data_IF_184500834575
#
_entry.id   IF_184500834575
#
_cell.length_a   1.000
_cell.length_b   1.000
_cell.length_c   1.000
_cell.angle_alpha   90.00
_cell.angle_beta   90.00
_cell.angle_gamma   90.00
#
_symmetry.space_group_name_H-M   'P 1'
#
loop_
_entity.id
_entity.type
_entity.pdbx_description
1 polymer ?
#
# COMPACT_ATOMS: atom_id res chain seq x y z
N UNK A 1 11.08 17.43 -24.13
CA UNK A 1 11.67 17.93 -24.44
C UNK A 1 12.47 18.44 -25.63
N UNK A 2 12.14 17.60 -26.42
CA UNK A 2 12.37 17.58 -27.92
C UNK A 2 13.71 17.02 -28.43
N UNK A 3 14.56 16.61 -27.29
CA UNK A 3 15.77 15.68 -27.69
C UNK A 3 15.52 14.52 -27.76
N UNK A 4 14.73 13.47 -27.84
CA UNK A 4 14.32 12.22 -28.24
C UNK A 4 14.19 11.81 -29.78
N UNK A 5 15.36 11.72 -30.67
CA UNK A 5 15.09 11.39 -31.86
C UNK A 5 14.05 10.36 -32.24
N UNK A 6 12.48 10.89 -32.85
CA UNK A 6 11.50 10.10 -33.18
C UNK A 6 11.58 9.07 -33.78
N UNK A 7 12.76 8.90 -34.61
CA UNK A 7 13.32 7.50 -35.18
C UNK A 7 13.74 6.18 -34.46
N UNK A 8 13.99 6.83 -33.26
CA UNK A 8 14.52 5.67 -32.21
C UNK A 8 13.53 4.68 -31.75
N UNK A 9 12.38 5.12 -31.75
CA UNK A 9 10.84 4.48 -30.90
C UNK A 9 9.95 4.06 -32.24
N UNK A 10 10.82 3.06 -33.48
CA UNK A 10 10.05 2.61 -34.40
C UNK A 10 8.97 1.54 -33.99
N UNK A 11 8.17 1.61 -33.11
CA UNK A 11 7.13 0.32 -33.21
C UNK A 11 5.71 0.13 -33.55
N UNK A 12 5.59 -1.16 -33.96
CA UNK A 12 4.08 -0.92 -34.52
C UNK A 12 3.19 -1.41 -33.57
N UNK A 13 3.24 -1.51 -32.36
CA UNK A 13 2.21 -2.00 -31.04
C UNK A 13 2.47 -0.97 -30.26
N UNK A 14 1.88 -0.16 -29.23
CA UNK A 14 1.86 0.21 -28.11
C UNK A 14 1.10 -0.48 -27.45
N UNK A 15 1.21 -1.13 -26.16
CA UNK A 15 0.44 -1.40 -25.34
C UNK A 15 0.66 -1.04 -23.93
N UNK A 16 -0.32 -0.34 -23.28
CA UNK A 16 -1.03 0.24 -22.13
C UNK A 16 -1.52 -0.14 -21.33
N UNK A 17 -0.33 -0.85 -20.02
CA UNK A 17 -1.33 -1.73 -19.00
C UNK A 17 -1.99 -0.47 -18.01
N UNK A 18 -2.98 -0.66 -17.25
CA UNK A 18 -3.58 0.24 -16.01
C UNK A 18 -3.58 1.50 -16.77
N UNK A 19 -3.93 1.75 -18.21
CA UNK A 19 -4.28 3.30 -18.41
C UNK A 19 -4.88 4.18 -18.08
N UNK A 20 -6.07 3.68 -16.85
CA UNK A 20 -6.88 4.63 -15.84
C UNK A 20 -5.43 5.54 -15.17
N UNK A 21 -4.24 4.78 -15.03
CA UNK A 21 -3.62 5.83 -14.24
C UNK A 21 -2.52 6.83 -14.65
N UNK A 22 -2.71 6.64 -16.14
CA UNK A 22 -1.92 7.34 -16.70
C UNK A 22 -1.44 9.42 -16.30
N UNK A 23 -0.35 9.42 -15.95
CA UNK A 23 -0.36 11.03 -15.87
C UNK A 23 -0.52 12.19 -17.21
N UNK A 24 -0.67 13.39 -17.56
CA UNK A 24 -0.60 13.74 -18.26
C UNK A 24 0.49 13.58 -18.96
N UNK A 25 1.98 14.07 -18.65
CA UNK A 25 2.78 13.84 -19.13
C UNK A 25 2.91 12.24 -20.06
N UNK A 26 2.55 11.06 -19.10
CA UNK A 26 2.39 9.52 -19.91
C UNK A 26 1.31 10.07 -21.49
N UNK A 27 0.46 10.57 -21.29
CA UNK A 27 -0.57 10.55 -22.20
C UNK A 27 0.18 11.67 -23.45
N UNK A 28 0.91 13.14 -23.10
CA UNK A 28 1.59 13.35 -23.90
C UNK A 28 2.43 12.77 -24.94
N UNK A 29 3.10 12.10 -23.76
CA UNK A 29 4.59 10.99 -24.30
C UNK A 29 4.08 9.63 -25.52
N UNK A 30 2.29 9.21 -25.10
CA UNK A 30 1.38 8.53 -26.13
C UNK A 30 1.25 8.97 -27.44
N UNK A 31 0.65 10.01 -26.85
CA UNK A 31 0.15 11.09 -28.14
C UNK A 31 0.81 11.78 -29.40
N UNK A 32 2.52 11.87 -28.86
CA UNK A 32 3.38 12.31 -29.70
C UNK A 32 3.89 10.90 -29.97
N UNK A 33 4.24 10.05 -29.69
CA UNK A 33 4.21 8.38 -30.14
C UNK A 33 3.44 7.97 -31.49
N UNK A 34 1.73 8.31 -31.21
CA UNK A 34 1.04 8.24 -32.16
C UNK A 34 1.39 9.22 -33.62
N UNK A 35 1.75 10.35 -32.92
CA UNK A 35 1.89 11.20 -33.77
C UNK A 35 2.83 11.55 -35.28
N UNK A 36 3.75 11.00 -34.28
CA UNK A 36 5.19 10.59 -35.45
C UNK A 36 5.33 9.36 -36.49
N UNK A 37 4.28 8.26 -35.99
CA UNK A 37 4.34 6.85 -36.09
C UNK A 37 2.71 6.42 -36.90
N UNK A 38 2.92 6.76 -37.61
CA UNK A 38 1.49 6.50 -38.44
C UNK A 38 0.53 5.41 -38.41
N UNK A 39 1.75 4.36 -38.60
CA UNK A 39 1.45 3.01 -38.56
C UNK A 39 1.06 2.75 -36.90
N UNK A 40 1.56 3.06 -36.26
CA UNK A 40 1.23 2.93 -34.52
C UNK A 40 -0.06 2.29 -34.66
N UNK A 41 -0.36 0.80 -33.86
CA UNK A 41 -1.31 0.52 -32.93
C UNK A 41 -1.14 0.37 -31.30
N UNK A 42 -2.43 1.13 -30.80
CA UNK A 42 -2.12 1.54 -29.52
C UNK A 42 -3.17 0.45 -29.01
N UNK A 43 -3.18 -0.28 -28.02
CA UNK A 43 -3.78 -1.29 -27.26
C UNK A 43 -3.89 -0.67 -25.51
N UNK A 44 -4.52 -0.26 -25.07
CA UNK A 44 -5.14 0.39 -23.59
C UNK A 44 -5.91 -0.54 -23.44
N UNK A 45 -5.44 -0.62 -22.09
CA UNK A 45 -6.38 -1.46 -21.25
C UNK A 45 -5.72 -1.37 -19.56
N UNK A 46 -7.30 -0.86 -19.20
CA UNK A 46 -7.63 -0.25 -17.54
C UNK A 46 -8.83 -0.28 -17.07
N UNK A 47 -8.87 0.12 -16.36
CA UNK A 47 -10.35 -0.10 -15.38
C UNK A 47 -10.13 1.44 -14.50
N UNK A 48 -11.00 2.21 -14.64
CA UNK A 48 -11.49 4.14 -14.66
C UNK A 48 -12.32 3.83 -13.31
N UNK A 49 -12.80 2.58 -12.43
CA UNK A 49 -13.69 2.36 -11.68
C UNK A 49 -12.45 2.51 -10.51
N UNK A 50 -11.09 2.21 -10.80
CA UNK A 50 -9.74 1.65 -10.24
C UNK A 50 -8.64 2.52 -10.22
N UNK A 51 -9.32 3.97 -10.71
CA UNK A 51 -8.07 4.99 -10.62
C UNK A 51 -8.26 5.58 -8.83
N UNK A 52 -7.33 5.08 -8.74
CA UNK A 52 -6.56 5.69 -6.83
C UNK A 52 -5.34 6.79 -6.95
N UNK A 53 -5.23 6.53 -7.69
CA UNK A 53 -3.75 7.47 -7.71
C UNK A 53 -4.22 9.26 -8.42
N UNK A 54 -4.95 9.71 -8.19
CA UNK A 54 -5.06 10.98 -8.90
C UNK A 54 -4.59 12.02 -7.81
N UNK A 55 -4.17 11.63 -7.16
CA UNK A 55 -3.40 12.69 -5.90
C UNK A 55 -2.19 12.84 -6.36
N UNK A 56 -1.28 11.86 -7.16
CA UNK A 56 -0.39 11.84 -7.85
C UNK A 56 -0.26 12.22 -9.34
N UNK A 57 -1.85 12.64 -10.05
CA UNK A 57 -1.72 13.20 -10.76
C UNK A 57 -2.13 12.48 -12.34
N UNK A 58 -2.49 11.23 -11.97
CA UNK A 58 -3.21 10.57 -12.78
C UNK A 58 -4.39 10.46 -13.09
N UNK A 59 -5.19 10.55 -13.99
CA UNK A 59 -6.62 10.81 -14.37
C UNK A 59 -7.12 9.85 -15.73
N UNK A 60 -8.20 8.97 -14.77
CA UNK A 60 -9.35 7.74 -16.00
C UNK A 60 -9.38 9.07 -17.22
N UNK A 61 -9.48 10.08 -17.36
CA UNK A 61 -10.64 11.06 -18.24
C UNK A 61 -8.69 10.85 -19.43
N UNK A 62 -7.62 10.48 -19.51
CA UNK A 62 -6.52 9.91 -20.85
C UNK A 62 -7.05 9.18 -21.29
N UNK A 63 -7.46 7.78 -19.95
CA UNK A 63 -7.76 6.40 -20.79
C UNK A 63 -9.50 7.09 -21.43
N UNK A 64 -10.05 7.56 -21.29
CA UNK A 64 -11.29 8.23 -22.35
C UNK A 64 -11.07 9.11 -23.45
N UNK A 65 -9.80 9.77 -23.62
CA UNK A 65 -9.44 10.56 -24.47
C UNK A 65 -9.32 9.50 -25.72
N UNK A 66 -8.19 8.30 -25.31
CA UNK A 66 -8.02 7.70 -26.35
C UNK A 66 -9.10 6.66 -26.93
N UNK A 67 -10.22 6.51 -26.50
CA UNK A 67 -11.38 6.06 -27.05
C UNK A 67 -11.85 7.09 -28.44
N UNK A 68 -11.44 8.60 -27.70
CA UNK A 68 -12.15 9.41 -28.25
C UNK A 68 -11.51 9.54 -30.21
N UNK A 69 -10.23 8.74 -29.82
CA UNK A 69 -9.49 8.72 -31.65
C UNK A 69 -10.03 8.69 -32.63
N UNK A 70 -9.34 8.74 -33.60
CA UNK A 70 -10.26 8.49 -35.19
C UNK A 70 -10.04 6.87 -34.98
N UNK A 71 -11.19 5.92 -35.46
CA UNK A 71 -10.53 4.32 -35.74
C UNK A 71 -10.16 3.60 -34.85
N UNK A 72 -10.67 4.49 -33.40
CA UNK A 72 -10.78 3.89 -31.47
C UNK A 72 -11.67 2.94 -31.51
N UNK A 73 -11.71 1.43 -31.38
CA UNK A 73 -12.49 0.74 -30.83
C UNK A 73 -12.84 0.32 -29.29
N UNK A 74 -13.21 0.41 -28.63
CA UNK A 74 -13.85 0.42 -27.50
C UNK A 74 -14.70 -0.28 -27.08
N UNK A 75 -13.81 -1.77 -26.33
CA UNK A 75 -14.22 -3.32 -25.50
C UNK A 75 -14.46 -3.14 -24.32
N UNK A 76 -15.91 -3.02 -23.61
CA UNK A 76 -16.29 -3.28 -22.29
C UNK A 76 -15.84 -4.82 -22.26
N UNK A 77 -14.66 -5.25 -21.06
CA UNK A 77 -14.64 -6.50 -20.44
C UNK A 77 -15.86 -6.60 -18.93
N UNK A 78 -16.91 -7.53 -19.56
CA UNK A 78 -18.17 -7.71 -18.78
C UNK A 78 -17.95 -8.38 -17.73
N UNK A 79 -17.31 -9.48 -17.96
CA UNK A 79 -17.16 -11.27 -17.13
C UNK A 79 -16.06 -10.86 -16.15
N UNK A 80 -16.65 -11.48 -14.99
CA UNK A 80 -15.30 -11.23 -13.63
C UNK A 80 -15.73 -12.57 -13.47
N UNK A 81 -14.39 -13.34 -13.73
CA UNK A 81 -13.55 -14.71 -13.15
C UNK A 81 -13.09 -14.71 -12.01
N UNK A 82 -12.20 -13.61 -11.64
CA UNK A 82 -11.98 -13.70 -10.22
C UNK A 82 -12.61 -13.46 -8.65
N UNK A 83 -13.86 -13.11 -9.13
CA UNK A 83 -14.50 -12.90 -7.86
C UNK A 83 -15.91 -13.17 -7.67
N UNK A 84 -16.07 -14.06 -6.27
CA UNK A 84 -17.38 -14.28 -6.49
C UNK A 84 -18.94 -13.51 -6.18
N UNK A 85 -20.11 -13.89 -6.26
CA UNK A 85 -21.13 -13.18 -6.71
C UNK A 85 -21.35 -12.03 -6.08
N UNK A 86 -21.24 -12.35 -4.91
CA UNK A 86 -21.67 -10.90 -4.00
C UNK A 86 -21.29 -10.17 -4.30
N UNK A 87 -19.79 -10.59 -4.24
CA UNK A 87 -18.48 -9.31 -4.04
C UNK A 87 -18.45 -8.27 -5.62
N UNK A 88 -19.02 -9.31 -6.51
CA UNK A 88 -18.89 -8.46 -7.64
C UNK A 88 -20.47 -7.55 -7.51
N UNK A 89 -21.12 -8.14 -7.30
CA UNK A 89 -22.45 -7.83 -7.00
C UNK A 89 -22.32 -6.06 -6.03
N UNK A 90 -21.86 -6.26 -4.84
CA UNK A 90 -21.33 -5.28 -4.07
C UNK A 90 -20.66 -4.11 -4.70
N UNK A 91 -19.79 -4.54 -5.27
CA UNK A 91 -18.32 -3.49 -6.34
C UNK A 91 -19.43 -2.77 -7.61
N UNK A 92 -20.40 -3.65 -7.98
CA UNK A 92 -21.36 -2.73 -8.79
C UNK A 92 -21.90 -1.66 -8.03
N UNK A 93 -22.55 -2.14 -6.83
CA UNK A 93 -23.45 -1.28 -5.84
C UNK A 93 -22.56 0.28 -5.60
N UNK A 94 -21.50 -0.02 -5.40
CA UNK A 94 -20.14 0.87 -5.19
C UNK A 94 -20.09 1.75 -6.54
N UNK A 95 -19.73 1.28 -7.62
CA UNK A 95 -19.50 1.78 -8.85
C UNK A 95 -20.47 2.84 -9.47
N UNK A 96 -21.09 2.09 -8.65
CA UNK A 96 -22.97 3.59 -9.11
C UNK A 96 -22.63 4.99 -8.48
N UNK A 97 -22.03 4.88 -7.73
CA UNK A 97 -21.34 6.44 -6.98
C UNK A 97 -20.42 7.21 -7.90
N UNK A 98 -19.60 6.47 -8.67
CA UNK A 98 -18.44 6.82 -9.02
C UNK A 98 -19.08 7.81 -10.42
N UNK A 99 -18.40 9.03 -10.00
CA UNK A 99 -18.86 10.00 -11.30
C UNK A 99 -18.01 10.05 -12.42
N UNK A 100 -18.70 10.05 -13.73
CA UNK A 100 -17.69 10.32 -14.72
C UNK A 100 -16.82 9.15 -15.05
N UNK A 101 -18.02 7.43 -14.89
CA UNK A 101 -17.41 6.71 -15.82
C UNK A 101 -17.74 6.37 -16.79
N UNK A 102 -16.67 6.00 -17.60
CA UNK A 102 -15.99 5.19 -19.09
C UNK A 102 -17.09 4.22 -19.34
N UNK A 103 -17.48 3.36 -18.23
CA UNK A 103 -17.88 1.78 -18.35
C UNK A 103 -19.44 1.82 -18.15
N UNK A 104 -20.12 1.43 -19.15
CA UNK A 104 -21.60 1.31 -18.67
C UNK A 104 -22.18 0.36 -18.46
N UNK A 105 -21.75 -0.60 -18.43
CA UNK A 105 -22.54 -2.21 -18.48
C UNK A 105 -21.94 -2.63 -16.92
N UNK A 106 -22.76 -3.09 -16.03
CA UNK A 106 -22.30 -3.73 -14.96
C UNK A 106 -21.48 -4.87 -15.45
N UNK A 107 -20.87 -5.59 -14.33
CA UNK A 107 -19.89 -6.76 -14.42
C UNK A 107 -20.26 -7.72 -14.01
N UNK A 108 -20.47 -9.08 -14.29
CA UNK A 108 -21.07 -10.28 -14.11
C UNK A 108 -20.01 -11.04 -13.76
N UNK A 109 -20.60 -11.40 -12.68
CA UNK A 109 -19.48 -12.87 -12.02
C UNK A 109 -19.82 -14.21 -12.70
N UNK A 110 -18.81 -14.71 -12.77
CA UNK A 110 -18.68 -15.89 -13.93
C UNK A 110 -18.54 -17.41 -12.66
N UNK A 111 -18.51 -17.02 -11.19
CA UNK A 111 -18.59 -17.89 -10.15
C UNK A 111 -19.96 -18.30 -9.91
N UNK A 112 -20.03 -19.69 -9.72
CA UNK A 112 -21.93 -20.14 -8.99
C UNK A 112 -21.47 -19.82 -7.76
N UNK A 113 -20.40 -19.52 -7.11
CA UNK A 113 -20.90 -19.47 -5.40
C UNK A 113 -20.78 -17.96 -5.13
N UNK A 114 -21.56 -17.82 -3.85
CA UNK A 114 -22.16 -16.84 -3.54
C UNK A 114 -20.96 -15.83 -2.91
N UNK A 115 -20.05 -16.03 -2.25
CA UNK A 115 -19.35 -15.21 -1.59
C UNK A 115 -19.99 -14.99 -0.08
N UNK A 116 -19.61 -14.01 0.46
CA UNK A 116 -19.82 -13.23 1.89
C UNK A 116 -18.80 -12.16 1.64
N UNK A 117 -20.24 -10.76 1.93
CA UNK A 117 -19.47 -9.32 1.82
C UNK A 117 -20.17 -8.60 3.60
N UNK A 118 -19.62 -8.57 4.64
CA UNK A 118 -19.47 -7.96 5.57
C UNK A 118 -19.15 -6.50 5.83
N UNK A 119 -20.29 -5.34 6.75
CA UNK A 119 -20.09 -4.30 6.43
C UNK A 119 -19.93 -4.44 7.95
N UNK A 120 -18.85 -3.72 8.55
CA UNK A 120 -18.80 -3.20 10.42
C UNK A 120 -18.95 -1.90 10.85
N UNK A 121 -19.87 -1.49 11.06
CA UNK A 121 -19.71 0.02 11.39
C UNK A 121 -19.38 0.61 12.97
N UNK A 122 -18.67 1.03 13.43
CA UNK A 122 -18.07 1.13 14.54
C UNK A 122 -18.79 2.82 15.10
N UNK A 123 -19.32 2.98 16.16
CA UNK A 123 -20.10 3.68 16.76
C UNK A 123 -18.57 5.24 17.04
N UNK A 124 -19.11 6.21 16.61
CA UNK A 124 -17.76 7.09 16.60
C UNK A 124 -17.46 7.57 18.23
N UNK A 125 -17.86 7.12 19.09
CA UNK A 125 -17.24 7.09 20.65
C UNK A 125 -15.70 6.67 20.39
N UNK A 126 -15.64 5.07 19.66
CA UNK A 126 -14.56 4.62 20.15
C UNK A 126 -13.07 5.24 18.61
N UNK A 127 -13.60 6.41 18.24
CA UNK A 127 -12.80 6.60 16.94
C UNK A 127 -11.95 7.28 17.72
N UNK A 128 -12.02 8.09 19.29
CA UNK A 128 -10.58 8.86 19.59
C UNK A 128 -9.87 7.33 20.20
N UNK A 129 -9.99 6.57 20.23
CA UNK A 129 -9.15 5.90 20.91
C UNK A 129 -8.69 4.44 19.36
N UNK A 130 -7.53 5.19 18.61
CA UNK A 130 -7.47 4.34 17.65
C UNK A 130 -6.94 2.52 17.24
N UNK A 131 -6.94 2.11 18.85
CA UNK A 131 -6.84 1.21 18.56
C UNK A 131 -7.69 0.10 18.52
N UNK A 132 -8.64 0.45 19.17
CA UNK A 132 -10.29 -0.35 19.34
C UNK A 132 -10.98 -0.80 17.76
N UNK A 133 -10.25 0.09 16.84
CA UNK A 133 -11.16 0.23 15.30
C UNK A 133 -10.12 -1.13 15.01
N UNK A 134 -9.23 -1.49 15.07
CA UNK A 134 -8.45 -2.71 14.99
C UNK A 134 -9.18 -4.22 15.51
N UNK A 135 -9.90 -3.96 16.39
CA UNK A 135 -9.92 -5.43 17.06
C UNK A 135 -10.93 -5.91 16.49
N UNK A 136 -11.89 -5.53 15.42
CA UNK A 136 -13.04 -6.73 14.82
C UNK A 136 -12.08 -7.58 13.69
N UNK A 137 -11.35 -6.73 13.03
CA UNK A 137 -10.26 -7.32 12.38
C UNK A 137 -9.71 -8.34 13.03
N UNK A 138 -9.03 -7.97 13.85
CA UNK A 138 -8.25 -9.18 14.52
C UNK A 138 -9.34 -10.29 15.01
N UNK A 139 -10.23 -10.09 15.47
CA UNK A 139 -11.34 -11.30 15.41
C UNK A 139 -12.33 -11.94 14.37
N UNK A 140 -12.03 -11.02 13.48
CA UNK A 140 -12.09 -11.96 11.79
C UNK A 140 -11.34 -12.73 11.50
N UNK A 141 -10.08 -11.96 11.23
CA UNK A 141 -8.71 -12.54 11.17
C UNK A 141 -8.68 -13.76 11.80
N UNK A 142 -8.79 -14.11 13.68
CA UNK A 142 -8.61 -15.36 14.11
C UNK A 142 -9.66 -16.04 13.75
N UNK A 143 -11.18 -15.62 13.85
CA UNK A 143 -12.01 -16.59 13.49
C UNK A 143 -11.77 -17.45 11.69
N UNK A 144 -11.50 -16.67 10.87
CA UNK A 144 -10.83 -17.51 9.41
C UNK A 144 -9.61 -18.68 9.73
N UNK A 145 -8.42 -17.94 10.65
CA UNK A 145 -7.81 -18.75 10.76
C UNK A 145 -8.01 -20.35 11.53
N UNK A 146 -8.97 -19.92 12.61
CA UNK A 146 -9.69 -20.95 13.41
C UNK A 146 -11.03 -21.71 12.67
N UNK A 147 -11.41 -21.44 11.34
CA UNK A 147 -12.17 -22.25 10.74
C UNK A 147 -11.64 -23.07 9.53
N UNK A 148 -10.18 -22.50 9.54
CA UNK A 148 -9.57 -23.14 8.35
C UNK A 148 -8.90 -24.42 9.28
N UNK A 149 -8.24 -24.54 10.42
CA UNK A 149 -7.84 -25.07 11.69
C UNK A 149 -8.86 -27.06 11.70
N UNK A 150 -10.80 -26.46 11.47
CA UNK A 150 -11.29 -27.53 11.92
C UNK A 150 -11.45 -28.06 10.27
N UNK A 151 -11.28 -27.27 9.28
CA UNK A 151 -11.84 -28.43 7.95
C UNK A 151 -10.37 -28.86 7.50
N UNK A 152 -8.95 -28.97 8.73
CA UNK A 152 -7.56 -29.61 7.62
C UNK A 152 -7.95 -31.21 8.06
N UNK A 153 -9.18 -31.91 9.22
CA UNK A 153 -9.33 -32.50 9.43
C UNK A 153 -10.10 -34.07 8.57
N UNK A 154 -10.39 -33.56 7.57
CA UNK A 154 -10.64 -34.25 6.28
C UNK A 154 -10.20 -33.84 5.06
N UNK A 155 -8.94 -35.38 5.33
CA UNK A 155 -7.75 -35.21 4.41
C UNK A 155 -8.33 -35.40 2.81
N UNK A 156 -9.17 -35.45 2.21
CA UNK A 156 -9.98 -35.50 0.77
C UNK A 156 -10.01 -34.26 0.18
N UNK A 157 -9.73 -33.28 0.77
CA UNK A 157 -10.09 -32.54 -0.31
C UNK A 157 -8.65 -30.95 0.32
N UNK A 158 -7.78 -31.03 -0.95
CA UNK A 158 -6.66 -30.08 -0.73
C UNK A 158 -7.69 -28.85 -1.47
N UNK A 159 -8.12 -28.14 -0.23
CA UNK A 159 -8.38 -27.06 -0.80
C UNK A 159 -7.20 -26.04 -0.29
N UNK A 160 -6.84 -25.36 -1.68
CA UNK A 160 -5.79 -24.26 -2.03
C UNK A 160 -5.74 -23.45 -0.49
N UNK A 161 -4.46 -23.24 -0.56
CA UNK A 161 -4.31 -21.97 0.17
C UNK A 161 -5.19 -20.74 0.94
N UNK A 162 -5.46 -20.71 2.13
CA UNK A 162 -6.35 -19.57 1.57
C UNK A 162 -5.19 -18.43 2.04
N UNK A 163 -5.25 -17.55 1.61
CA UNK A 163 -4.83 -16.66 1.84
C UNK A 163 -5.92 -15.16 2.58
N UNK A 164 -5.49 -14.71 3.99
CA UNK A 164 -6.17 -13.41 3.94
C UNK A 164 -5.18 -12.28 4.10
N UNK A 165 -5.85 -10.84 3.40
CA UNK A 165 -5.54 -9.79 2.46
C UNK A 165 -6.29 -8.33 3.65
N UNK A 166 -4.85 -7.79 4.28
CA UNK A 166 -5.68 -6.74 5.07
C UNK A 166 -5.25 -5.32 4.43
N UNK A 167 -6.59 -4.83 3.87
CA UNK A 167 -6.48 -3.47 3.44
C UNK A 167 -6.47 -2.35 4.43
N UNK A 168 -5.92 -1.41 4.63
CA UNK A 168 -5.44 0.16 5.33
C UNK A 168 -5.61 1.20 4.23
N UNK A 169 -6.03 2.50 4.78
CA UNK A 169 -6.45 3.52 4.25
C UNK A 169 -4.84 4.29 4.14
N UNK A 170 -4.02 3.85 5.16
CA UNK A 170 -2.46 4.45 4.87
C UNK A 170 -1.41 3.40 5.48
N UNK A 171 -0.24 3.53 5.26
CA UNK A 171 0.72 2.54 5.85
C UNK A 171 1.20 2.56 7.00
N UNK A 172 0.97 3.64 7.52
CA UNK A 172 1.03 4.00 9.43
C UNK A 172 -0.33 2.76 9.94
N UNK A 173 -1.42 2.44 9.70
CA UNK A 173 -2.36 1.86 10.04
C UNK A 173 -1.94 0.34 9.62
N UNK A 174 -1.41 0.25 8.00
CA UNK A 174 -0.91 -1.44 7.87
C UNK A 174 0.27 -1.35 9.25
N UNK A 175 0.83 -0.60 9.58
CA UNK A 175 2.42 -1.53 10.41
C UNK A 175 1.29 -1.32 11.88
N UNK A 176 0.44 -0.62 11.93
CA UNK A 176 -0.25 -0.82 13.64
C UNK A 176 -1.10 -1.76 13.52
N UNK A 177 -1.48 -2.29 12.29
CA UNK A 177 -2.49 -3.92 12.19
C UNK A 177 -1.17 -4.75 12.07
N UNK A 178 -0.27 -5.00 11.56
CA UNK A 178 1.14 -5.65 11.42
C UNK A 178 1.57 -5.94 13.09
N UNK A 179 1.52 -5.08 13.81
CA UNK A 179 2.03 -5.29 15.10
C UNK A 179 1.01 -5.74 16.11
N UNK A 180 -0.13 -5.58 15.56
CA UNK A 180 -1.41 -6.37 16.38
C UNK A 180 -1.68 -7.55 16.08
N UNK A 181 -1.27 -8.52 14.79
CA UNK A 181 -1.64 -9.51 14.35
C UNK A 181 -0.71 -10.10 15.22
N UNK A 182 1.04 -9.57 15.10
CA UNK A 182 2.10 -10.14 16.02
C UNK A 182 2.33 -10.41 17.38
N UNK A 183 1.46 -9.25 17.92
CA UNK A 183 0.92 -9.34 19.34
C UNK A 183 -0.06 -10.44 19.99
N UNK A 184 -0.58 -10.92 19.05
CA UNK A 184 -1.62 -11.92 19.30
C UNK A 184 -0.75 -13.49 18.49
N UNK A 185 0.55 -13.61 18.05
CA UNK A 185 1.51 -14.40 17.60
C UNK A 185 0.31 -15.21 16.19
N UNK A 186 -0.18 -14.42 15.03
CA UNK A 186 -0.33 -14.27 14.17
C UNK A 186 1.03 -14.00 13.02
N UNK A 187 1.09 -14.88 12.56
CA UNK A 187 1.83 -14.59 11.68
C UNK A 187 1.62 -13.64 10.81
N UNK A 188 1.88 -12.78 9.81
CA UNK A 188 1.46 -12.04 9.12
C UNK A 188 2.67 -10.86 8.44
N UNK A 189 2.91 -10.34 6.82
CA UNK A 189 3.91 -9.73 6.16
C UNK A 189 3.00 -8.73 5.66
N UNK A 190 3.65 -7.36 6.13
CA UNK A 190 3.36 -6.35 5.21
C UNK A 190 3.75 -6.24 4.00
N UNK A 191 2.75 -5.71 3.07
CA UNK A 191 2.98 -6.18 1.47
C UNK A 191 2.89 -4.77 1.23
N UNK A 192 4.27 -3.73 0.95
CA UNK A 192 4.39 -2.31 0.36
C UNK A 192 4.65 -2.70 -0.86
N UNK A 193 4.40 -1.32 -1.75
CA UNK A 193 4.79 -0.54 -3.19
C UNK A 193 7.13 -0.42 -2.17
N UNK A 194 7.70 -0.52 -2.55
CA UNK A 194 9.16 0.15 -2.47
C UNK A 194 9.36 1.50 -1.88
N UNK A 195 8.14 2.54 -2.95
CA UNK A 195 8.12 3.86 -2.44
C UNK A 195 6.97 4.04 -0.83
N UNK A 196 6.73 3.46 -0.12
CA UNK A 196 5.97 2.97 0.87
C UNK A 196 6.63 3.59 2.11
N UNK A 197 6.35 3.18 3.05
CA UNK A 197 6.37 3.45 4.75
C UNK A 197 7.99 3.03 4.60
N UNK A 198 8.83 3.81 4.81
CA UNK A 198 9.88 3.48 5.38
C UNK A 198 10.30 3.41 6.67
N UNK A 199 10.96 2.65 7.54
CA UNK A 199 11.16 2.76 8.94
C UNK A 199 11.57 4.53 9.62
N UNK A 200 12.36 4.61 9.09
CA UNK A 200 12.45 6.39 9.90
C UNK A 200 11.37 7.15 9.04
N UNK A 201 10.14 6.86 8.75
CA UNK A 201 8.90 7.44 8.72
C UNK A 201 8.13 7.89 9.89
N UNK A 202 8.15 6.40 10.51
CA UNK A 202 7.75 5.95 12.17
C UNK A 202 7.55 7.45 12.77
N UNK A 203 7.07 8.19 13.25
CA UNK A 203 6.55 9.04 14.36
C UNK A 203 7.53 8.83 15.40
N UNK A 204 7.59 7.49 15.82
CA UNK A 204 8.14 6.98 17.31
C UNK A 204 10.17 7.32 16.55
N UNK A 205 10.31 7.23 15.81
CA UNK A 205 11.63 6.77 15.11
C UNK A 205 11.91 8.82 14.59
N UNK A 206 10.62 9.42 14.17
CA UNK A 206 11.60 10.32 13.80
C UNK A 206 11.03 11.50 15.10
N UNK A 207 10.31 11.37 16.18
CA UNK A 207 10.81 12.12 17.38
C UNK A 207 11.94 11.49 18.28
N UNK A 208 12.43 10.55 18.03
CA UNK A 208 13.57 9.78 18.49
C UNK A 208 14.80 10.39 17.98
N UNK A 209 14.97 10.67 16.45
CA UNK A 209 16.10 11.69 15.90
C UNK A 209 15.95 12.49 16.31
N UNK A 210 14.77 13.43 16.61
CA UNK A 210 14.75 14.68 16.94
C UNK A 210 15.12 15.28 17.87
N UNK A 211 15.30 14.30 19.01
CA UNK A 211 15.45 14.31 20.55
C UNK A 211 17.34 14.02 20.25
N UNK A 212 17.68 12.80 19.62
CA UNK A 212 19.52 13.12 20.01
C UNK A 212 19.42 14.34 18.66
N UNK A 213 18.92 14.93 17.95
CA UNK A 213 19.59 15.87 17.19
C UNK A 213 19.28 17.39 17.93
N UNK A 214 18.57 17.55 19.19
CA UNK A 214 18.27 18.22 20.07
C UNK A 214 20.17 18.37 20.64
N UNK A 215 19.96 17.19 21.51
CA UNK A 215 21.25 16.74 22.50
C UNK A 215 22.56 16.85 21.84
N UNK A 216 22.54 16.83 20.39
CA UNK A 216 23.98 16.83 19.95
C UNK A 216 24.33 18.35 19.38
N UNK A 217 23.74 19.03 19.22
CA UNK A 217 23.48 20.60 18.67
C UNK A 217 24.37 21.75 19.82
N UNK A 218 24.17 20.70 20.83
CA UNK A 218 24.94 21.76 22.37
C UNK A 218 26.46 21.13 22.22
N UNK A 219 26.64 19.83 21.65
CA UNK A 219 28.16 19.21 21.80
C UNK A 219 29.10 19.49 20.79
N UNK A 220 28.38 19.87 19.50
CA UNK A 220 28.83 20.06 18.28
C UNK A 220 29.86 18.02 18.24
N UNK A 221 29.38 17.47 18.53
CA UNK A 221 30.49 16.48 18.36
C UNK A 221 29.32 15.23 17.28
N UNK A 222 30.19 14.79 16.17
CA UNK A 222 29.99 13.99 15.62
C UNK A 222 29.51 12.36 16.26
N UNK A 223 29.46 11.96 17.25
CA UNK A 223 29.39 11.13 18.13
C UNK A 223 28.57 11.49 19.27
N UNK A 224 27.08 10.55 19.62
CA UNK A 224 26.17 10.62 20.55
C UNK A 224 26.81 10.44 21.73
N UNK A 225 26.92 11.07 22.90
CA UNK A 225 26.92 10.73 23.72
C UNK A 225 25.66 9.73 24.95
N UNK A 226 26.52 8.78 25.98
CA UNK A 226 25.34 8.00 25.96
C UNK A 226 24.55 8.74 27.30
N UNK A 227 24.34 9.73 27.65
CA UNK A 227 23.77 10.09 28.34
C UNK A 227 22.35 11.02 27.35
N UNK A 228 22.92 11.25 26.68
CA UNK A 228 21.68 11.83 25.35
C UNK A 228 20.75 10.85 24.90
N UNK A 229 22.00 9.67 24.30
CA UNK A 229 21.27 8.74 23.55
C UNK A 229 20.11 7.87 24.50
N UNK A 230 20.44 7.85 26.02
CA UNK A 230 19.57 7.12 27.23
C UNK A 230 18.10 8.02 27.03
N UNK A 231 18.68 9.52 27.40
CA UNK A 231 17.51 10.52 27.50
C UNK A 231 16.77 10.60 26.15
N UNK A 232 16.96 10.31 24.91
CA UNK A 232 16.16 10.39 23.91
C UNK A 232 15.33 9.42 23.99
N UNK A 233 15.75 7.63 24.54
CA UNK A 233 14.96 6.52 24.38
C UNK A 233 14.08 6.56 25.31
N UNK A 234 14.94 7.34 26.58
CA UNK A 234 13.43 6.96 27.80
C UNK A 234 12.35 8.04 27.28
N UNK A 235 12.53 9.15 26.99
CA UNK A 235 11.08 10.45 26.60
C UNK A 235 10.76 9.82 25.24
N UNK A 236 11.22 9.06 24.14
CA UNK A 236 10.69 8.28 23.33
C UNK A 236 9.68 7.13 23.88
N UNK A 237 10.29 6.34 24.65
CA UNK A 237 9.33 5.44 25.10
C UNK A 237 8.29 6.02 25.91
N UNK A 238 8.20 6.60 26.58
CA UNK A 238 7.23 7.36 27.70
C UNK A 238 6.35 8.00 26.75
N UNK A 239 6.49 8.99 26.35
CA UNK A 239 5.56 9.77 24.97
C UNK A 239 4.80 8.72 24.38
N UNK A 240 5.26 7.65 23.74
CA UNK A 240 4.67 6.14 22.67
C UNK A 240 4.69 5.19 23.56
N UNK A 241 3.86 5.32 24.84
CA UNK A 241 4.39 3.90 25.72
C UNK A 241 3.53 3.27 25.26
N UNK A 242 2.08 3.66 24.69
CA UNK A 242 0.94 3.17 24.28
C UNK A 242 0.80 2.68 22.10
N UNK A 243 2.31 3.56 22.01
CA UNK A 243 2.39 2.55 20.47
C UNK A 243 2.22 1.06 20.05
N UNK A 244 1.34 1.03 18.96
CA UNK A 244 1.81 -0.58 18.52
C UNK A 244 3.11 -0.58 18.03
N UNK A 245 3.81 0.73 17.04
CA UNK A 245 5.14 1.03 16.67
C UNK A 245 6.45 0.82 17.53
N UNK A 246 6.25 1.17 18.62
CA UNK A 246 7.33 1.52 19.70
C UNK A 246 8.30 -0.01 19.96
N UNK A 247 7.68 -1.44 19.50
CA UNK A 247 8.35 -2.43 19.82
C UNK A 247 9.58 -2.60 18.47
N UNK A 248 9.28 -1.95 17.61
CA UNK A 248 10.35 -2.24 16.16
C UNK A 248 11.26 -1.38 16.74
N UNK A 249 10.92 -0.07 17.04
CA UNK A 249 11.96 1.21 17.34
C UNK A 249 13.06 0.76 18.75
N UNK A 250 12.24 -0.41 19.45
CA UNK A 250 12.98 -0.48 20.81
C UNK A 250 14.32 -1.73 19.98
N UNK A 251 13.50 -2.50 19.19
CA UNK A 251 14.27 -3.75 18.94
C UNK A 251 15.63 -2.89 17.76
N UNK A 252 14.63 -2.28 16.94
CA UNK A 252 16.23 -1.53 16.02
C UNK A 252 17.22 -0.76 16.61
N UNK A 253 16.79 -0.14 18.00
CA UNK A 253 17.72 0.74 18.88
C UNK A 253 18.80 -0.71 19.12
N UNK A 254 18.22 -1.58 19.72
CA UNK A 254 18.91 -2.52 20.27
C UNK A 254 20.09 -3.08 19.38
N UNK A 255 19.49 -3.62 18.13
CA UNK A 255 20.37 -3.99 17.18
C UNK A 255 21.47 -2.80 16.65
N UNK A 256 20.87 -1.78 16.54
CA UNK A 256 22.57 -0.60 16.02
C UNK A 256 23.43 -0.40 17.60
N UNK A 257 22.88 -0.60 18.82
CA UNK A 257 23.42 -1.54 19.88
C UNK A 257 24.66 -1.95 20.08
N UNK A 258 24.25 -3.12 19.54
CA UNK A 258 25.14 -4.28 19.74
C UNK A 258 25.71 -4.53 18.13
N UNK A 259 25.57 -3.74 17.31
CA UNK A 259 26.66 -3.32 15.99
C UNK A 259 27.39 -2.38 15.95
N UNK A 260 26.94 -1.08 16.60
CA UNK A 260 28.04 0.04 16.88
C UNK A 260 28.40 0.08 18.35
N UNK A 261 29.60 0.10 18.87
CA UNK A 261 30.50 0.73 19.83
C UNK A 261 30.43 1.91 20.12
N UNK A 262 30.63 3.02 18.87
CA UNK A 262 30.64 4.24 18.91
C UNK A 262 29.56 4.40 18.40
N UNK A 263 28.59 5.69 19.09
CA UNK A 263 27.07 5.83 18.17
C UNK A 263 27.42 7.00 17.44
N UNK A 264 27.72 6.76 16.37
CA UNK A 264 28.25 8.17 15.78
C UNK A 264 26.37 8.26 14.92
N UNK A 265 25.98 9.82 14.43
CA UNK A 265 25.34 10.53 14.22
C UNK A 265 24.51 10.01 13.04
N UNK A 266 25.83 10.22 11.92
CA UNK A 266 25.87 9.28 10.58
C UNK A 266 25.27 8.12 10.40
N UNK A 267 25.99 7.28 11.28
CA UNK A 267 25.93 5.73 10.93
C UNK A 267 24.34 5.25 11.51
N UNK A 268 23.87 5.97 12.49
CA UNK A 268 22.32 5.99 13.20
C UNK A 268 21.33 6.57 12.01
N UNK A 269 21.66 7.47 11.36
CA UNK A 269 20.69 8.08 10.26
C UNK A 269 20.80 6.55 9.37
N UNK A 270 22.13 6.78 8.63
CA UNK A 270 22.19 5.45 7.23
C UNK A 270 21.12 4.32 7.87
N UNK A 271 21.66 3.93 9.12
CA UNK A 271 21.14 2.78 9.57
C UNK A 271 19.26 2.63 9.70
N UNK A 272 18.88 3.77 9.97
CA UNK A 272 17.59 3.85 9.74
C UNK A 272 16.82 4.29 8.71
N UNK A 273 17.80 4.68 8.18
CA UNK A 273 17.03 4.79 6.15
C UNK A 273 17.33 3.54 5.56
N UNK A 274 17.84 2.74 5.83
CA UNK A 274 18.21 1.82 5.18
C UNK A 274 17.40 0.34 5.82
N UNK A 275 17.28 0.39 7.36
CA UNK A 275 16.25 -0.37 7.80
C UNK A 275 14.59 -0.07 7.23
N UNK A 276 14.37 -1.27 7.14
CA UNK A 276 12.52 -1.95 6.82
C UNK A 276 12.00 -2.39 8.19
N UNK A 277 10.66 -1.96 8.36
CA UNK A 277 9.91 -2.47 9.53
C UNK A 277 9.96 -3.63 9.58
N UNK A 278 10.29 -4.67 8.22
CA UNK A 278 10.21 -6.24 8.44
C UNK A 278 11.62 -6.65 8.78
N UNK A 279 12.93 -5.88 9.08
CA UNK A 279 13.72 -6.57 9.92
C UNK A 279 13.95 -6.27 11.51
N UNK A 280 12.66 -6.02 12.18
CA UNK A 280 12.53 -6.38 13.46
C UNK A 280 11.25 -6.42 13.87
#
# INVERSE_FOLDING_TARGET
NGEVEPNRISKTVLVIDEAQDMSKDDYALVSALMKTNEEMRVIAVGDDDQNIYEFRGSNSRYLYELTQTEHSRFIEMTENYRSLRHIVNSANGFAHNIRQRIKSTPIISMSQEDGEVRIVKHPYEILEKKVYMYQPILEDVTRLLGSNASKEADASSRKKNETISILTQTNEEAVIMLALLHSHNIKAKLVQSMDGLRFWNLAEVRYFLKKIDQGIKETKSPIIPDDIWEAAKQQTFQKYASSQALPYLRRSLQVFEQTNRAKYSSDLREFVFESSVEDF
#
